data_IF_648644053967
#
_entry.id   IF_648644053967
#
_cell.length_a   1.000
_cell.length_b   1.000
_cell.length_c   1.000
_cell.angle_alpha   90.00
_cell.angle_beta   90.00
_cell.angle_gamma   90.00
#
_symmetry.space_group_name_H-M   'P 1'
#
loop_
_entity.id
_entity.type
_entity.pdbx_description
1 polymer ?
#
# COMPACT_ATOMS: atom_id res chain seq x y z
N UNK A 1 4.06 30.04 4.32
CA UNK A 1 3.19 31.34 3.81
C UNK A 1 1.87 30.55 3.49
N UNK A 2 0.83 31.30 3.66
CA UNK A 2 -0.66 31.12 2.68
C UNK A 2 -0.43 30.49 1.38
N UNK A 3 -0.64 29.39 1.13
CA UNK A 3 -0.98 29.70 -0.42
C UNK A 3 -2.40 30.41 -0.45
N UNK A 4 -2.66 31.52 -1.25
CA UNK A 4 -3.46 32.27 -1.53
C UNK A 4 -4.43 31.59 -2.95
N UNK A 5 -5.33 30.74 -2.87
CA UNK A 5 -6.18 30.03 -3.86
C UNK A 5 -6.99 31.35 -4.57
N UNK A 6 -6.89 30.96 -6.17
CA UNK A 6 -7.22 31.84 -6.50
C UNK A 6 -8.27 31.32 -7.39
N UNK A 7 -9.38 31.61 -6.06
CA UNK A 7 -10.94 31.49 -6.42
C UNK A 7 -11.01 31.63 -7.53
N UNK A 8 -10.93 32.87 -8.33
CA UNK A 8 -11.36 33.55 -9.90
C UNK A 8 -10.86 32.73 -11.01
N UNK A 9 -9.49 32.20 -10.77
CA UNK A 9 -8.50 31.05 -11.93
C UNK A 9 -9.77 30.09 -11.97
N UNK A 10 -9.34 29.32 -10.66
CA UNK A 10 -10.13 28.02 -10.53
C UNK A 10 -11.95 27.89 -10.94
N UNK A 11 -12.59 29.39 -10.73
CA UNK A 11 -14.14 29.10 -11.78
C UNK A 11 -14.60 29.03 -13.05
N UNK A 12 -13.26 29.44 -13.34
CA UNK A 12 -13.20 29.93 -15.06
C UNK A 12 -13.23 28.48 -15.74
N UNK A 13 -11.83 27.56 -14.73
CA UNK A 13 -11.70 26.14 -15.10
C UNK A 13 -12.47 25.19 -15.29
N UNK A 14 -13.45 25.01 -13.82
CA UNK A 14 -14.42 24.44 -13.58
C UNK A 14 -15.44 24.93 -14.42
N UNK A 15 -16.23 25.96 -15.16
CA UNK A 15 -17.10 25.80 -15.90
C UNK A 15 -16.92 26.09 -17.22
N UNK A 16 -15.76 26.24 -18.03
CA UNK A 16 -15.16 25.19 -19.02
C UNK A 16 -15.18 24.59 -19.14
N UNK A 17 -14.72 23.17 -17.78
CA UNK A 17 -14.57 22.20 -18.37
C UNK A 17 -16.22 21.45 -18.04
N UNK A 18 -17.36 22.21 -17.79
CA UNK A 18 -18.32 21.58 -17.71
C UNK A 18 -18.94 22.34 -18.59
N UNK A 19 -18.92 23.11 -19.49
CA UNK A 19 -19.48 23.92 -20.35
C UNK A 19 -20.49 24.78 -20.07
N UNK A 20 -20.36 25.23 -18.83
CA UNK A 20 -21.46 26.15 -17.93
C UNK A 20 -20.96 27.81 -18.10
N UNK A 21 -22.17 28.36 -18.25
CA UNK A 21 -21.59 29.93 -18.50
C UNK A 21 -22.08 30.62 -17.57
N UNK A 22 -21.65 31.76 -17.19
CA UNK A 22 -22.04 32.74 -16.34
C UNK A 22 -23.33 33.04 -16.04
N UNK A 23 -24.49 32.64 -17.06
CA UNK A 23 -25.74 32.67 -16.98
C UNK A 23 -26.16 31.77 -16.46
N UNK A 24 -25.81 30.40 -17.04
CA UNK A 24 -26.83 29.28 -16.33
C UNK A 24 -26.43 29.05 -14.84
N UNK A 25 -24.71 29.54 -14.69
CA UNK A 25 -24.35 29.32 -13.41
C UNK A 25 -25.21 30.08 -12.02
N UNK A 26 -25.39 30.78 -12.81
CA UNK A 26 -26.29 32.26 -11.74
C UNK A 26 -27.96 31.66 -11.38
N UNK A 27 -28.43 31.45 -12.91
CA UNK A 27 -29.55 30.91 -12.19
C UNK A 27 -29.60 29.52 -11.36
N UNK A 28 -28.65 28.67 -11.66
CA UNK A 28 -28.12 27.23 -10.49
C UNK A 28 -28.06 27.53 -9.25
N UNK A 29 -27.28 28.82 -9.27
CA UNK A 29 -27.38 29.35 -8.22
C UNK A 29 -28.00 30.22 -7.13
N UNK A 30 -28.66 30.44 -7.75
CA UNK A 30 -29.70 32.01 -7.18
C UNK A 30 -28.95 33.17 -7.37
N UNK A 31 -27.48 33.33 -7.77
CA UNK A 31 -26.50 34.06 -7.45
C UNK A 31 -26.48 35.43 -8.81
N UNK A 32 -26.20 36.62 -8.50
CA UNK A 32 -26.36 37.44 -9.82
C UNK A 32 -25.72 37.25 -10.61
N UNK A 33 -25.40 37.15 -11.90
CA UNK A 33 -24.09 37.33 -12.62
C UNK A 33 -23.00 38.22 -12.40
N UNK A 34 -23.77 39.47 -11.52
CA UNK A 34 -22.22 40.56 -11.72
C UNK A 34 -21.64 39.55 -10.26
N UNK A 35 -22.20 38.84 -9.42
CA UNK A 35 -21.49 38.26 -8.35
C UNK A 35 -20.27 37.32 -8.75
N UNK A 36 -21.01 36.82 -9.87
CA UNK A 36 -20.13 35.72 -10.81
C UNK A 36 -18.76 36.31 -11.42
N UNK A 37 -19.12 37.18 -12.37
CA UNK A 37 -18.43 37.72 -12.86
C UNK A 37 -17.05 38.56 -11.95
N UNK A 38 -17.26 38.83 -11.12
CA UNK A 38 -17.31 39.85 -9.64
C UNK A 38 -15.54 38.90 -8.89
N UNK A 39 -16.29 37.53 -8.64
CA UNK A 39 -15.36 36.13 -8.62
C UNK A 39 -14.26 35.84 -9.16
N UNK A 40 -14.94 35.53 -10.98
CA UNK A 40 -14.39 34.99 -11.65
C UNK A 40 -12.92 35.85 -12.39
N UNK A 41 -13.17 36.98 -12.14
CA UNK A 41 -12.42 37.95 -12.25
C UNK A 41 -11.62 38.63 -11.37
N UNK A 42 -11.26 37.67 -10.02
CA UNK A 42 -10.59 37.90 -8.77
C UNK A 42 -11.19 39.49 -7.84
N UNK A 43 -12.03 39.99 -8.42
CA UNK A 43 -12.66 41.02 -7.52
C UNK A 43 -12.99 41.09 -6.52
N UNK A 44 -13.77 39.94 -5.93
CA UNK A 44 -14.30 38.79 -5.06
C UNK A 44 -12.79 38.07 -4.70
N UNK A 45 -12.17 38.53 -3.49
CA UNK A 45 -11.09 37.45 -3.68
C UNK A 45 -11.48 36.05 -2.70
N UNK A 46 -12.40 36.39 -1.72
CA UNK A 46 -12.88 35.45 -0.49
C UNK A 46 -14.54 35.66 -0.39
N UNK A 47 -14.96 34.92 -1.18
CA UNK A 47 -16.56 34.49 -1.40
C UNK A 47 -16.96 34.04 -0.04
N UNK A 48 -18.07 34.04 0.60
CA UNK A 48 -18.45 33.33 1.74
C UNK A 48 -18.85 31.85 1.42
N UNK A 49 -18.41 31.07 2.69
CA UNK A 49 -18.39 29.52 2.59
C UNK A 49 -19.94 29.10 2.21
N UNK A 50 -20.88 29.32 1.98
CA UNK A 50 -22.24 29.16 1.55
C UNK A 50 -22.35 29.44 0.22
N UNK A 51 -21.70 30.91 -0.29
CA UNK A 51 -21.63 31.10 -1.46
C UNK A 51 -20.53 29.72 -2.65
N UNK A 52 -19.58 29.50 -1.88
CA UNK A 52 -18.63 28.35 -2.67
C UNK A 52 -19.56 27.21 -2.83
N UNK A 53 -19.60 26.64 -1.33
CA UNK A 53 -20.73 25.31 -1.51
C UNK A 53 -21.97 25.40 -2.76
N UNK A 54 -22.75 26.31 -2.51
CA UNK A 54 -23.37 26.31 -3.89
C UNK A 54 -23.03 26.50 -5.01
N UNK A 55 -21.88 27.32 -5.52
CA UNK A 55 -21.80 27.28 -6.66
C UNK A 55 -20.53 25.76 -7.00
N UNK A 56 -19.96 24.93 -5.97
CA UNK A 56 -19.61 23.74 -6.14
C UNK A 56 -20.43 22.41 -6.67
N UNK A 57 -21.83 22.61 -5.90
CA UNK A 57 -22.83 21.62 -6.34
C UNK A 57 -24.01 21.90 -7.49
N UNK A 58 -23.70 23.29 -7.56
CA UNK A 58 -24.26 24.10 -9.24
C UNK A 58 -23.36 22.97 -10.28
N UNK A 59 -21.68 23.46 -10.13
CA UNK A 59 -21.03 22.36 -11.20
C UNK A 59 -20.48 21.01 -10.80
N UNK A 60 -21.15 20.51 -9.66
CA UNK A 60 -21.42 18.91 -9.62
C UNK A 60 -19.93 18.34 -9.17
N UNK A 61 -19.20 19.17 -8.44
CA UNK A 61 -18.10 19.45 -7.86
C UNK A 61 -18.30 19.29 -6.34
N UNK A 62 -17.21 18.40 -5.41
CA UNK A 62 -16.99 18.76 -4.44
C UNK A 62 -16.03 19.82 -4.16
N UNK A 63 -16.06 20.71 -3.08
CA UNK A 63 -14.85 21.57 -2.24
C UNK A 63 -13.59 21.53 -2.70
N UNK A 64 -13.11 20.13 -2.32
CA UNK A 64 -11.85 20.07 -2.43
C UNK A 64 -11.41 19.78 -3.59
N UNK A 65 -12.64 19.08 -4.78
CA UNK A 65 -11.92 19.43 -6.33
C UNK A 65 -12.16 20.52 -6.64
N UNK A 66 -12.99 21.15 -6.50
CA UNK A 66 -13.29 23.03 -6.81
C UNK A 66 -11.68 23.74 -6.47
N UNK A 67 -11.18 23.73 -5.41
CA UNK A 67 -9.89 23.82 -4.85
C UNK A 67 -8.92 23.43 -5.84
N UNK A 68 -9.10 21.90 -6.67
CA UNK A 68 -8.23 20.81 -6.87
C UNK A 68 -7.40 20.35 -5.26
N UNK A 69 -7.61 20.29 -4.00
CA UNK A 69 -7.27 19.62 -3.15
C UNK A 69 -7.65 18.05 -3.43
N UNK A 70 -6.64 17.17 -3.55
CA UNK A 70 -6.94 15.66 -3.88
C UNK A 70 -7.68 15.36 -2.71
N UNK A 71 -8.45 14.86 -2.37
CA UNK A 71 -9.03 13.97 -0.95
C UNK A 71 -8.33 13.02 -1.01
N UNK A 72 -7.55 12.71 -0.05
CA UNK A 72 -6.83 11.66 0.25
C UNK A 72 -8.22 10.18 0.23
N UNK A 73 -7.46 9.33 -0.24
CA UNK A 73 -8.72 8.25 -0.51
C UNK A 73 -7.90 7.76 1.61
N UNK A 74 -9.42 6.61 1.90
CA UNK A 74 -9.26 5.96 3.15
C UNK A 74 -7.80 5.42 3.46
N UNK A 75 -7.12 4.51 2.28
CA UNK A 75 -5.91 4.14 2.10
C UNK A 75 -4.83 4.83 2.29
N UNK A 76 -4.76 6.18 1.78
CA UNK A 76 -3.68 6.67 1.95
C UNK A 76 -3.27 7.69 3.30
N UNK A 77 -5.16 8.24 4.03
CA UNK A 77 -4.84 8.58 5.12
C UNK A 77 -4.44 7.58 6.43
N UNK A 78 -4.66 6.38 5.87
CA UNK A 78 -4.60 5.24 6.71
C UNK A 78 -2.97 4.92 6.60
N UNK A 79 -2.49 4.79 5.70
CA UNK A 79 -0.68 5.36 5.72
C UNK A 79 -0.12 6.20 6.53
N UNK A 80 -0.53 7.49 5.94
CA UNK A 80 -0.34 9.09 6.39
C UNK A 80 -0.15 8.69 8.22
N UNK A 81 -1.55 8.29 8.71
CA UNK A 81 -1.35 8.13 9.91
C UNK A 81 -0.26 7.59 10.93
N UNK A 82 -0.50 6.33 9.88
CA UNK A 82 0.56 4.98 10.64
C UNK A 82 1.87 5.71 10.52
N UNK A 83 2.80 6.06 9.06
CA UNK A 83 3.94 7.20 8.92
C UNK A 83 4.19 8.33 10.10
N UNK A 84 2.93 8.85 10.40
CA UNK A 84 3.21 9.73 11.28
C UNK A 84 3.54 9.56 12.65
N UNK A 85 3.14 8.35 13.05
CA UNK A 85 3.41 7.96 14.56
C UNK A 85 5.53 6.85 14.60
N UNK A 86 5.86 6.93 13.51
CA UNK A 86 6.94 6.13 13.05
C UNK A 86 7.94 7.42 13.84
N UNK A 87 8.87 6.57 14.43
CA UNK A 87 10.33 7.22 14.40
C UNK A 87 10.69 7.59 13.21
N UNK A 88 12.10 8.25 13.12
CA UNK A 88 13.24 9.23 11.90
C UNK A 88 13.67 8.04 11.11
N UNK A 89 13.77 6.63 11.98
CA UNK A 89 14.36 5.43 11.39
C UNK A 89 12.56 4.60 10.66
N UNK A 90 12.03 4.44 11.06
CA UNK A 90 10.68 3.63 10.47
C UNK A 90 10.54 4.47 9.32
N UNK A 91 10.19 5.95 8.83
CA UNK A 91 9.96 6.94 8.37
C UNK A 91 11.09 7.03 7.20
N UNK A 92 12.21 6.71 7.38
CA UNK A 92 13.47 6.51 6.53
C UNK A 92 13.06 5.26 5.76
N UNK A 93 12.84 3.81 6.28
CA UNK A 93 12.37 2.76 5.44
C UNK A 93 11.04 3.02 4.45
N UNK A 94 10.54 3.30 5.28
CA UNK A 94 9.23 3.50 4.30
C UNK A 94 9.23 4.29 2.76
N UNK A 95 10.10 5.33 3.10
CA UNK A 95 10.25 5.77 2.20
C UNK A 95 11.54 5.37 0.90
N UNK A 96 12.21 4.55 1.56
CA UNK A 96 13.17 3.89 1.00
C UNK A 96 12.29 2.60 0.29
N UNK A 97 11.41 1.87 0.64
CA UNK A 97 10.52 1.39 -0.12
C UNK A 97 9.72 1.65 -1.10
N UNK A 98 8.94 2.67 -0.44
CA UNK A 98 8.04 3.38 -2.06
C UNK A 98 9.13 3.91 -3.24
N UNK A 99 10.26 4.22 -2.76
CA UNK A 99 10.87 5.23 -4.01
C UNK A 99 11.89 3.73 -4.83
N UNK A 100 11.78 2.67 -4.20
CA UNK A 100 12.50 1.38 -4.89
C UNK A 100 11.16 0.47 -5.80
N UNK A 101 9.82 1.04 -5.25
CA UNK A 101 9.17 0.37 -6.03
C UNK A 101 8.36 1.61 -7.58
N UNK A 102 8.41 2.39 -6.98
CA UNK A 102 8.29 3.66 -7.66
C UNK A 102 9.34 3.45 -8.74
N UNK A 103 10.86 3.54 -9.14
CA UNK A 103 11.89 3.11 -9.54
C UNK A 103 11.34 1.82 -10.52
N UNK A 104 11.11 0.92 -9.96
CA UNK A 104 10.99 -0.10 -10.64
C UNK A 104 9.74 -0.18 -11.91
N UNK A 105 8.75 0.34 -11.32
CA UNK A 105 7.55 0.49 -12.08
C UNK A 105 7.49 1.14 -13.43
N UNK A 106 8.55 2.30 -13.28
CA UNK A 106 8.92 2.90 -14.14
C UNK A 106 9.88 2.08 -15.18
N UNK A 107 10.60 0.88 -15.13
CA UNK A 107 11.64 0.25 -15.69
C UNK A 107 10.46 -0.90 -16.32
N UNK A 108 9.67 -0.90 -16.24
CA UNK A 108 8.46 -2.32 -16.92
C UNK A 108 8.26 -1.74 -18.56
N UNK A 109 8.46 -2.63 -19.54
CA UNK A 109 8.40 -2.43 -20.85
C UNK A 109 7.04 -1.94 -21.12
N UNK A 110 6.56 -1.37 -22.08
CA UNK A 110 4.96 -1.00 -22.19
C UNK A 110 4.57 -2.03 -22.58
N UNK A 111 3.04 -1.85 -22.37
CA UNK A 111 1.68 -3.21 -22.27
C UNK A 111 2.01 -3.90 -23.57
N UNK A 112 2.57 -4.06 -24.47
CA UNK A 112 2.70 -5.11 -25.48
C UNK A 112 3.30 -6.60 -24.96
N UNK A 113 3.20 -6.48 -23.16
CA UNK A 113 3.92 -8.13 -22.83
C UNK A 113 2.93 -8.84 -22.24
N UNK A 114 1.85 -8.88 -23.35
CA UNK A 114 0.57 -9.79 -22.42
C UNK A 114 0.86 -11.23 -22.74
N UNK A 115 2.40 -11.63 -23.34
CA UNK A 115 2.84 -12.69 -23.00
C UNK A 115 4.10 -12.89 -22.00
N UNK A 116 4.28 -11.83 -21.47
CA UNK A 116 4.92 -12.23 -20.19
C UNK A 116 5.24 -13.77 -19.49
N UNK A 117 5.76 -14.45 -19.98
CA UNK A 117 5.84 -16.11 -18.94
C UNK A 117 6.22 -15.50 -17.41
N UNK A 118 6.92 -14.64 -17.32
CA UNK A 118 7.56 -14.32 -15.87
C UNK A 118 7.12 -12.79 -15.20
N UNK A 119 6.89 -12.93 -14.41
CA UNK A 119 6.85 -11.51 -12.93
C UNK A 119 7.72 -11.21 -12.26
N UNK A 120 8.06 -9.89 -12.18
CA UNK A 120 8.91 -9.06 -11.01
C UNK A 120 8.18 -9.16 -9.47
N UNK A 121 9.12 -9.89 -8.60
CA UNK A 121 7.89 -9.70 -7.32
C UNK A 121 8.94 -9.37 -6.19
N UNK A 122 8.64 -8.80 -5.09
CA UNK A 122 9.95 -8.16 -4.23
C UNK A 122 10.24 -8.98 -3.27
N UNK A 123 11.64 -9.80 -3.20
CA UNK A 123 11.94 -10.91 -2.31
C UNK A 123 12.43 -9.86 -0.99
N UNK A 124 12.38 -10.21 0.08
CA UNK A 124 12.65 -9.35 1.76
C UNK A 124 13.66 -10.29 1.98
N UNK A 125 14.37 -10.59 2.53
CA UNK A 125 14.91 -10.89 3.63
C UNK A 125 14.36 -11.16 4.97
N UNK A 126 14.48 -12.45 5.34
CA UNK A 126 13.82 -12.33 6.71
C UNK A 126 15.35 -12.31 7.69
N UNK A 127 15.23 -11.15 8.79
CA UNK A 127 16.48 -10.75 9.67
C UNK A 127 15.96 -11.59 11.08
N UNK A 128 15.50 -13.10 11.15
CA UNK A 128 15.12 -13.78 12.45
C UNK A 128 16.61 -13.59 13.25
N UNK A 129 17.00 -12.82 14.10
CA UNK A 129 17.67 -12.20 15.17
C UNK A 129 17.15 -12.46 16.41
N UNK A 130 17.46 -14.00 16.74
CA UNK A 130 17.39 -14.56 18.10
C UNK A 130 18.29 -14.00 18.88
N UNK A 131 18.03 -12.62 19.90
CA UNK A 131 19.02 -11.79 20.54
C UNK A 131 19.44 -10.90 20.13
N UNK A 132 18.66 -9.85 20.64
CA UNK A 132 19.06 -8.55 21.25
C UNK A 132 19.80 -8.03 19.88
N UNK A 133 19.22 -6.52 19.73
CA UNK A 133 20.01 -5.80 18.74
C UNK A 133 20.15 -5.95 17.05
N UNK A 134 18.93 -6.74 16.52
CA UNK A 134 18.97 -6.20 15.30
C UNK A 134 18.16 -5.14 14.72
N UNK A 135 18.76 -4.14 14.27
CA UNK A 135 18.47 -3.19 13.44
C UNK A 135 17.67 -3.38 12.67
N UNK A 136 16.66 -2.98 12.89
CA UNK A 136 15.60 -2.87 11.55
C UNK A 136 16.13 -2.61 9.85
N UNK A 137 17.56 -2.26 9.93
CA UNK A 137 18.19 -1.58 8.71
C UNK A 137 18.32 -3.02 7.71
N UNK A 138 18.46 -3.53 7.62
CA UNK A 138 18.75 -4.47 6.35
C UNK A 138 17.69 -5.18 5.72
N UNK A 139 16.48 -4.58 5.01
CA UNK A 139 15.35 -5.12 3.95
C UNK A 139 16.51 -4.76 2.82
N UNK A 140 17.68 -5.69 2.60
CA UNK A 140 17.86 -5.51 1.13
C UNK A 140 16.63 -6.49 0.17
N UNK A 141 15.48 -5.34 -0.28
CA UNK A 141 14.80 -5.89 -1.07
C UNK A 141 15.38 -6.22 -2.46
N UNK A 142 15.37 -7.26 -2.96
CA UNK A 142 15.88 -7.66 -4.17
C UNK A 142 14.48 -7.99 -5.01
N UNK A 143 14.64 -8.36 -6.11
CA UNK A 143 13.36 -8.60 -7.21
C UNK A 143 13.91 -10.36 -7.64
N UNK A 144 13.11 -11.20 -7.37
CA UNK A 144 12.80 -12.22 -8.16
C UNK A 144 12.25 -12.14 -9.37
N UNK A 145 12.43 -13.15 -10.32
CA UNK A 145 12.06 -13.13 -11.31
C UNK A 145 10.75 -14.70 -11.30
N UNK A 146 9.73 -15.00 -11.35
CA UNK A 146 8.89 -15.85 -11.02
C UNK A 146 7.49 -16.41 -11.92
N UNK A 147 7.67 -17.33 -12.75
CA UNK A 147 6.76 -17.28 -13.78
C UNK A 147 5.32 -16.70 -13.13
N UNK A 148 4.31 -16.01 -13.90
CA UNK A 148 2.77 -14.90 -13.99
C UNK A 148 1.92 -16.32 -13.81
N UNK A 149 1.66 -17.27 -13.52
CA UNK A 149 0.86 -18.11 -13.11
C UNK A 149 1.67 -18.91 -11.82
N UNK A 150 2.68 -18.46 -11.35
CA UNK A 150 3.19 -19.49 -9.96
C UNK A 150 3.20 -18.68 -9.06
N UNK A 151 2.03 -18.80 -7.96
CA UNK A 151 1.48 -17.57 -6.79
C UNK A 151 1.20 -16.80 -7.40
N UNK A 152 -0.43 -16.67 -8.12
CA UNK A 152 -0.80 -15.18 -8.71
C UNK A 152 -0.81 -14.04 -8.01
N UNK A 153 -1.55 -14.75 -6.94
CA UNK A 153 -1.55 -13.43 -5.90
C UNK A 153 -0.79 -13.00 -4.64
N UNK A 154 0.64 -13.73 -5.31
CA UNK A 154 1.90 -13.27 -3.72
C UNK A 154 1.82 -12.07 -4.39
N UNK A 155 1.93 -11.29 -3.34
CA UNK A 155 2.20 -9.58 -2.76
C UNK A 155 3.79 -9.80 -3.10
N UNK A 156 4.69 -10.22 -2.39
CA UNK A 156 5.73 -10.29 -2.20
C UNK A 156 6.17 -11.54 -1.72
N UNK A 157 7.81 -11.86 -1.62
CA UNK A 157 8.66 -13.19 -1.40
C UNK A 157 8.86 -12.99 -0.19
N UNK A 158 9.98 -13.71 1.02
CA UNK A 158 10.09 -13.59 1.92
C UNK A 158 11.45 -15.04 1.63
N UNK A 159 12.61 -14.46 1.60
CA UNK A 159 13.83 -15.29 1.82
C UNK A 159 14.73 -15.20 3.20
N UNK A 160 14.13 -17.07 3.42
CA UNK A 160 14.63 -17.17 5.20
C UNK A 160 16.20 -17.35 4.81
N UNK A 161 16.89 -16.93 6.52
CA UNK A 161 17.93 -17.08 6.72
C UNK A 161 18.73 -18.10 7.74
N UNK A 162 17.59 -18.86 8.12
CA UNK A 162 17.28 -19.67 9.43
C UNK A 162 17.09 -20.91 8.89
N UNK A 163 17.58 -22.12 9.81
CA UNK A 163 16.92 -23.39 9.74
C UNK A 163 16.20 -23.44 10.71
N UNK A 164 16.00 -22.58 11.97
CA UNK A 164 14.89 -23.27 12.69
C UNK A 164 13.72 -23.67 12.46
N UNK A 165 13.22 -23.43 11.42
CA UNK A 165 11.94 -24.09 10.78
C UNK A 165 11.94 -25.22 10.32
N UNK A 166 12.94 -26.08 10.06
CA UNK A 166 12.84 -27.47 9.61
C UNK A 166 12.11 -28.24 10.70
N UNK A 167 11.52 -29.08 9.85
CA UNK A 167 11.83 -29.42 8.55
C UNK A 167 10.78 -28.92 7.32
N UNK A 168 10.28 -27.93 8.22
CA UNK A 168 8.84 -27.47 7.23
C UNK A 168 9.39 -26.53 6.02
N UNK A 169 10.23 -25.59 6.52
CA UNK A 169 11.35 -24.57 6.39
C UNK A 169 12.66 -24.86 6.31
N UNK A 170 14.00 -24.86 5.28
CA UNK A 170 14.97 -24.48 5.72
C UNK A 170 15.75 -22.90 5.47
N UNK A 171 16.77 -23.09 5.71
CA UNK A 171 17.68 -21.25 5.06
C UNK A 171 17.66 -21.57 3.99
N UNK A 172 17.31 -20.37 3.06
CA UNK A 172 17.16 -19.86 1.56
C UNK A 172 16.05 -20.21 1.07
N UNK A 173 15.33 -21.31 1.77
CA UNK A 173 13.97 -21.02 1.35
C UNK A 173 13.49 -19.47 1.23
N UNK A 174 12.48 -19.52 -0.38
CA UNK A 174 11.82 -18.27 -0.93
C UNK A 174 10.60 -18.28 -0.39
N UNK A 175 9.52 -17.94 -0.07
CA UNK A 175 8.22 -18.14 0.50
C UNK A 175 7.40 -17.07 -0.11
N UNK A 176 6.58 -17.42 -0.74
CA UNK A 176 5.40 -16.72 -1.73
C UNK A 176 4.95 -16.06 -0.32
N UNK A 177 4.39 -15.14 -0.29
CA UNK A 177 3.25 -14.75 0.83
C UNK A 177 1.89 -13.95 -0.10
N UNK A 178 0.99 -13.47 0.39
CA UNK A 178 -0.39 -12.93 0.06
C UNK A 178 -0.66 -11.74 1.29
N UNK A 179 -0.69 -10.65 1.04
CA UNK A 179 -1.10 -9.73 1.87
C UNK A 179 -2.71 -10.00 2.78
N UNK A 180 -3.07 -11.27 2.88
CA UNK A 180 -4.21 -10.96 3.15
C UNK A 180 -4.21 -12.50 4.66
N UNK A 181 -5.48 -12.14 5.26
CA UNK A 181 -5.25 -12.29 6.96
C UNK A 181 -5.89 -14.26 6.48
N UNK A 182 -5.14 -14.91 7.24
CA UNK A 182 -5.19 -16.42 7.21
C UNK A 182 -6.44 -17.08 7.14
N UNK A 183 -6.55 -17.88 6.77
CA UNK A 183 -8.27 -18.86 7.25
C UNK A 183 -7.14 -19.99 8.31
N UNK A 184 -8.43 -20.70 8.95
CA UNK A 184 -8.23 -21.35 10.14
C UNK A 184 -7.22 -22.78 9.21
N UNK A 185 -6.44 -23.19 9.87
CA UNK A 185 -5.28 -24.15 8.84
C UNK A 185 -3.96 -24.11 8.43
N UNK A 186 -4.22 -22.91 7.74
CA UNK A 186 -3.27 -21.72 6.95
C UNK A 186 -2.45 -21.21 7.97
N UNK A 187 -0.78 -21.53 6.98
CA UNK A 187 -0.02 -20.73 7.76
C UNK A 187 0.36 -19.42 7.58
N UNK A 188 0.57 -18.53 8.29
CA UNK A 188 0.89 -17.49 7.71
C UNK A 188 2.29 -16.36 8.63
N UNK A 189 2.75 -15.40 8.15
CA UNK A 189 3.83 -14.25 8.73
C UNK A 189 3.10 -13.35 9.52
N UNK A 190 3.44 -13.78 11.11
CA UNK A 190 2.86 -12.62 11.94
C UNK A 190 4.43 -11.75 12.88
N UNK A 191 3.89 -10.46 12.99
CA UNK A 191 5.01 -9.40 13.89
C UNK A 191 4.19 -9.29 15.12
N UNK A 192 5.23 -9.65 16.18
CA UNK A 192 4.82 -9.25 17.60
C UNK A 192 5.20 -7.90 18.10
N UNK A 193 4.79 -7.04 19.21
CA UNK A 193 5.00 -6.09 19.55
C UNK A 193 6.80 -5.57 19.95
N UNK A 194 7.33 -6.85 19.85
CA UNK A 194 8.94 -6.45 20.21
C UNK A 194 9.72 -6.37 18.50
N UNK A 195 8.92 -6.64 17.25
CA UNK A 195 9.59 -6.46 16.23
C UNK A 195 9.89 -7.64 15.65
N UNK A 196 9.84 -8.80 16.82
CA UNK A 196 9.66 -10.30 16.14
C UNK A 196 8.80 -11.22 14.92
N UNK A 197 9.34 -11.08 14.12
CA UNK A 197 9.01 -12.14 12.65
C UNK A 197 8.55 -13.11 13.53
N UNK A 198 7.15 -13.76 13.04
CA UNK A 198 7.12 -15.38 13.67
C UNK A 198 6.29 -16.03 12.30
N UNK A 199 6.67 -17.22 11.92
CA UNK A 199 6.01 -18.18 10.66
C UNK A 199 5.00 -19.09 11.92
N UNK A 200 3.41 -18.64 11.88
CA UNK A 200 2.64 -19.70 12.37
C UNK A 200 1.64 -20.27 11.70
N UNK A 201 1.30 -21.24 12.16
CA UNK A 201 0.13 -21.69 11.61
C UNK A 201 -1.04 -21.80 12.73
N UNK A 202 -2.22 -20.82 11.47
CA UNK A 202 -3.45 -20.37 12.46
C UNK A 202 -4.08 -21.30 12.54
N UNK A 203 -5.36 -21.64 13.58
CA UNK A 203 -5.81 -22.35 14.11
C UNK A 203 -6.86 -21.84 15.22
N UNK A 204 -7.71 -22.56 15.80
CA UNK A 204 -8.33 -22.21 16.99
C UNK A 204 -7.74 -23.12 18.27
N UNK A 205 -7.90 -22.73 18.99
CA UNK A 205 -8.37 -23.42 20.79
C UNK A 205 -8.89 -23.06 22.12
N UNK A 206 -9.87 -23.91 22.21
CA UNK A 206 -10.91 -23.51 23.30
C UNK A 206 -11.86 -22.26 22.98
N UNK A 207 -11.82 -22.31 21.49
CA UNK A 207 -12.61 -21.38 21.02
C UNK A 207 -12.38 -20.03 20.56
N UNK A 208 -10.64 -19.69 20.68
CA UNK A 208 -10.38 -18.88 20.87
C UNK A 208 -8.85 -18.88 19.82
N UNK A 209 -8.63 -18.10 18.99
CA UNK A 209 -7.85 -17.58 17.87
C UNK A 209 -6.71 -18.11 18.58
N UNK A 210 -5.61 -19.49 17.84
CA UNK A 210 -4.02 -19.84 18.49
C UNK A 210 -3.61 -20.25 17.13
N UNK A 211 -2.02 -19.70 17.74
CA UNK A 211 -0.95 -19.31 16.66
C UNK A 211 0.02 -20.61 16.58
N UNK A 212 0.04 -21.60 16.19
CA UNK A 212 0.43 -23.05 16.53
C UNK A 212 2.46 -23.27 15.91
N UNK A 213 2.85 -22.86 16.55
CA UNK A 213 4.77 -23.42 16.19
C UNK A 213 4.81 -24.34 14.90
N UNK A 214 4.90 -24.30 13.49
CA UNK A 214 5.69 -25.13 13.06
C UNK A 214 6.34 -25.69 12.79
N UNK A 215 7.47 -25.33 13.83
CA UNK A 215 9.06 -26.50 13.92
C UNK A 215 8.72 -26.21 15.92
N UNK A 216 9.20 -27.52 16.02
CA UNK A 216 9.65 -27.80 17.63
C UNK A 216 10.70 -27.08 18.16
N UNK A 217 11.27 -25.64 17.61
CA UNK A 217 12.01 -24.95 18.23
C UNK A 217 11.06 -23.63 18.59
N UNK A 218 9.97 -23.48 18.40
CA UNK A 218 9.43 -22.43 19.07
C UNK A 218 7.83 -22.84 19.84
N UNK A 219 7.64 -21.60 20.54
CA UNK A 219 6.11 -22.11 21.22
C UNK A 219 4.87 -21.69 20.38
N UNK A 220 3.40 -22.08 20.87
CA UNK A 220 2.83 -22.15 20.05
C UNK A 220 1.74 -20.79 21.44
N UNK A 221 1.19 -20.22 20.88
CA UNK A 221 0.88 -18.79 21.52
C UNK A 221 -0.61 -18.84 21.16
N UNK A 222 -1.42 -17.81 22.24
CA UNK A 222 -2.83 -17.11 21.47
C UNK A 222 -2.85 -16.02 20.73
N UNK A 223 -3.78 -15.67 19.60
CA UNK A 223 -3.25 -14.58 18.92
C UNK A 223 -3.92 -13.21 19.88
N UNK A 224 -3.22 -12.22 20.35
CA UNK A 224 -3.41 -11.08 20.74
C UNK A 224 -3.19 -9.94 19.87
N UNK A 225 -3.76 -8.37 20.32
CA UNK A 225 -4.12 -7.84 19.62
C UNK A 225 -2.56 -6.94 19.32
N UNK A 226 -1.50 -7.29 19.65
CA UNK A 226 -0.56 -6.80 19.67
C UNK A 226 0.37 -7.35 18.62
N UNK A 227 -0.08 -8.40 18.42
CA UNK A 227 0.31 -9.52 17.04
C UNK A 227 -0.02 -8.88 15.40
N UNK A 228 0.58 -8.51 14.65
CA UNK A 228 0.21 -7.65 13.72
C UNK A 228 0.62 -9.00 12.62
N UNK A 229 -0.80 -9.30 11.43
CA UNK A 229 -0.89 -10.36 10.68
C UNK A 229 0.20 -9.50 9.54
N UNK A 230 1.08 -10.27 8.59
CA UNK A 230 1.62 -9.35 7.59
C UNK A 230 1.68 -10.12 6.25
N UNK A 231 1.16 -11.51 6.07
CA UNK A 231 0.23 -11.93 5.37
C UNK A 231 0.46 -13.32 5.65
N UNK A 232 -0.28 -14.13 4.66
CA UNK A 232 -0.71 -15.56 4.25
C UNK A 232 0.26 -16.67 3.58
N UNK A 233 0.80 -17.29 4.05
CA UNK A 233 2.15 -18.23 3.11
C UNK A 233 1.68 -19.13 2.17
N UNK A 234 1.75 -18.81 0.83
CA UNK A 234 0.87 -19.72 -0.53
C UNK A 234 2.05 -20.74 -0.25
N UNK A 235 3.04 -20.74 -0.52
CA UNK A 235 4.12 -21.95 -0.46
C UNK A 235 5.63 -21.35 -0.82
N UNK A 236 6.82 -22.48 -1.22
CA UNK A 236 7.40 -22.47 -1.77
C UNK A 236 8.09 -22.17 -2.76
N UNK A 237 8.43 -20.92 -3.28
CA UNK A 237 9.07 -20.85 -4.51
C UNK A 237 10.05 -21.46 -4.80
N UNK A 238 9.81 -22.65 -5.50
CA UNK A 238 11.02 -23.08 -6.30
C UNK A 238 11.36 -22.69 -7.68
N UNK A 239 12.05 -22.08 -7.58
CA UNK A 239 12.87 -21.48 -9.15
C UNK A 239 13.68 -22.96 -9.23
N UNK A 240 13.09 -23.76 -10.31
CA UNK A 240 13.52 -24.87 -10.71
C UNK A 240 14.95 -24.61 -11.44
N UNK A 241 15.87 -25.16 -11.38
CA UNK A 241 17.43 -24.98 -11.28
C UNK A 241 17.49 -25.32 -12.66
N UNK A 242 17.71 -24.08 -13.88
CA UNK A 242 17.88 -23.50 -15.17
C UNK A 242 19.19 -24.16 -15.38
N UNK A 243 19.83 -25.02 -14.41
CA UNK A 243 21.60 -25.72 -15.26
C UNK A 243 21.24 -26.81 -15.29
N UNK A 244 20.25 -27.63 -15.10
CA UNK A 244 20.12 -29.19 -15.77
C UNK A 244 20.01 -29.07 -17.00
N UNK A 245 20.65 -29.71 -17.51
CA UNK A 245 20.45 -30.20 -19.03
C UNK A 245 19.40 -31.24 -19.03
N UNK A 246 18.83 -30.73 -20.50
CA UNK A 246 17.62 -31.76 -20.93
C UNK A 246 17.91 -33.32 -20.69
N UNK A 247 16.89 -33.96 -20.24
CA UNK A 247 17.79 -35.39 -19.63
C UNK A 247 17.58 -35.44 -21.19
N UNK A 248 18.66 -35.83 -21.81
CA UNK A 248 18.86 -36.78 -23.40
C UNK A 248 18.73 -38.19 -22.93
#
# INVERSE_FOLDING_TARGET
MQQQYDIGKRLREVMAERGVTISQLAEMTDVSEDTIKAIRSGKTKSPGIQLMISIADALGCTMDGFLHRRSLTDEELYLLQKYRTLNIHGKRMVMLMADSEDHMQKKLPSADAYCAKTRRIPCISSTHTLASNSDYSTHATEFIEIPADYFPNADYCLRLTTNMLHPIYIKDDIIAVEQNFPHFGDIALFLNENGVEMIRKYTEKDGSPYLEAVSRCDRSLYLTSDIICLGTILGIVRLEDTRKPPIT
#
